data_IF_467130815826
#
_entry.id   IF_467130815826
#
_cell.length_a   1.000
_cell.length_b   1.000
_cell.length_c   1.000
_cell.angle_alpha   90.00
_cell.angle_beta   90.00
_cell.angle_gamma   90.00
#
_symmetry.space_group_name_H-M   'P 1'
#
loop_
_entity.id
_entity.type
_entity.pdbx_description
1 polymer ?
#
# COMPACT_ATOMS: atom_id res chain seq x y z
N UNK A 1 57.39 4.02 -54.39
CA UNK A 1 57.05 4.58 -55.40
C UNK A 1 56.07 3.41 -56.38
N UNK A 2 54.83 3.82 -56.39
CA UNK A 2 53.67 4.65 -57.61
C UNK A 2 53.97 3.93 -58.59
N UNK A 3 53.26 3.57 -59.72
CA UNK A 3 52.06 3.59 -59.80
C UNK A 3 51.40 3.10 -60.78
N UNK A 4 50.58 3.34 -60.92
CA UNK A 4 49.30 2.99 -62.50
C UNK A 4 49.00 1.50 -62.66
N UNK A 5 47.66 1.29 -62.36
CA UNK A 5 46.47 1.79 -63.73
C UNK A 5 46.57 0.41 -64.52
N UNK A 6 45.37 -0.64 -65.00
CA UNK A 6 44.90 -0.22 -65.92
C UNK A 6 43.24 -0.98 -65.91
N UNK A 7 42.00 -0.76 -66.15
CA UNK A 7 41.13 -0.97 -65.96
C UNK A 7 40.45 -1.04 -67.47
N UNK A 8 40.36 -2.19 -68.08
CA UNK A 8 39.33 -3.32 -69.08
C UNK A 8 38.98 -3.86 -69.09
N UNK A 9 37.33 -3.22 -69.17
CA UNK A 9 36.26 -3.81 -69.68
C UNK A 9 35.84 -4.30 -70.62
N UNK A 10 35.51 -5.96 -71.14
CA UNK A 10 34.63 -6.71 -71.61
C UNK A 10 33.97 -7.62 -71.70
N UNK A 11 32.16 -6.83 -71.58
CA UNK A 11 31.36 -7.93 -71.81
C UNK A 11 31.37 -8.88 -72.98
N UNK A 12 30.62 -9.97 -72.56
CA UNK A 12 29.44 -10.26 -73.52
C UNK A 12 28.93 -11.94 -73.70
N UNK A 13 28.33 -12.32 -73.03
CA UNK A 13 27.01 -12.97 -73.25
C UNK A 13 27.62 -14.86 -73.26
N UNK A 14 26.52 -15.22 -73.07
CA UNK A 14 25.78 -16.46 -73.53
C UNK A 14 26.10 -18.18 -72.00
N UNK A 15 25.62 -17.20 -71.75
CA UNK A 15 23.88 -18.33 -71.04
C UNK A 15 24.37 -20.06 -71.41
N UNK A 16 23.54 -20.70 -70.07
CA UNK A 16 23.11 -22.25 -70.07
C UNK A 16 23.85 -23.07 -69.42
N UNK A 17 23.35 -23.46 -68.22
CA UNK A 17 22.97 -25.05 -67.55
C UNK A 17 23.84 -25.55 -66.72
N UNK A 18 23.62 -25.39 -65.33
CA UNK A 18 23.18 -26.47 -64.58
C UNK A 18 24.63 -26.78 -63.37
N UNK A 19 24.01 -26.83 -62.55
CA UNK A 19 24.31 -27.31 -60.91
C UNK A 19 23.39 -26.86 -59.90
N UNK A 20 22.51 -27.30 -59.51
CA UNK A 20 22.11 -27.71 -57.84
C UNK A 20 21.95 -26.20 -56.83
N UNK A 21 20.60 -26.27 -56.91
CA UNK A 21 19.48 -25.43 -55.93
C UNK A 21 19.85 -26.28 -54.92
N UNK A 22 20.60 -25.52 -53.67
CA UNK A 22 20.43 -26.10 -52.70
C UNK A 22 19.76 -25.24 -51.85
N UNK A 23 18.45 -25.74 -51.51
CA UNK A 23 17.59 -25.21 -50.53
C UNK A 23 17.93 -25.27 -49.51
N UNK A 24 18.93 -24.13 -48.95
CA UNK A 24 19.30 -24.52 -47.28
C UNK A 24 17.82 -23.24 -46.94
N UNK A 25 17.04 -24.63 -45.69
CA UNK A 25 15.95 -24.35 -45.61
C UNK A 25 16.27 -23.05 -44.61
N UNK A 26 15.99 -21.42 -44.84
CA UNK A 26 16.17 -20.53 -43.88
C UNK A 26 15.64 -20.90 -42.67
N UNK A 27 15.91 -21.62 -41.59
CA UNK A 27 15.44 -21.64 -40.16
C UNK A 27 15.00 -20.17 -39.70
N UNK A 28 13.36 -20.00 -39.34
CA UNK A 28 12.92 -19.08 -39.06
C UNK A 28 13.36 -18.39 -37.32
N UNK A 29 14.53 -18.25 -37.36
CA UNK A 29 14.72 -17.79 -36.32
C UNK A 29 14.27 -16.13 -35.54
N UNK A 30 13.46 -15.97 -36.25
CA UNK A 30 12.84 -14.41 -35.97
C UNK A 30 12.29 -15.15 -34.69
N UNK A 31 12.42 -14.42 -33.67
CA UNK A 31 11.75 -14.75 -32.50
C UNK A 31 10.14 -14.39 -32.22
N UNK A 32 9.44 -15.42 -31.47
CA UNK A 32 8.08 -15.88 -31.90
C UNK A 32 7.46 -14.44 -31.26
N UNK A 33 7.74 -13.71 -30.69
CA UNK A 33 7.25 -12.03 -30.30
C UNK A 33 6.76 -11.42 -31.68
N UNK A 34 8.22 -11.88 -32.87
CA UNK A 34 7.99 -11.20 -33.53
C UNK A 34 7.57 -11.08 -35.30
N UNK A 35 7.22 -13.20 -34.90
CA UNK A 35 6.24 -13.56 -36.10
C UNK A 35 5.22 -13.06 -36.47
N UNK A 36 4.61 -12.31 -37.75
CA UNK A 36 3.05 -12.37 -37.66
C UNK A 36 3.22 -10.31 -38.04
N UNK A 37 3.96 -9.62 -37.41
CA UNK A 37 3.49 -8.60 -37.30
C UNK A 37 4.44 -7.70 -38.05
N UNK A 38 3.51 -6.74 -38.38
CA UNK A 38 3.76 -5.53 -39.73
C UNK A 38 5.29 -4.71 -39.49
N UNK A 39 5.73 -4.41 -40.55
CA UNK A 39 6.84 -3.41 -40.43
C UNK A 39 6.43 -2.41 -39.59
N UNK A 40 5.60 -1.98 -40.01
CA UNK A 40 5.26 -0.25 -38.76
C UNK A 40 5.00 -0.82 -37.52
N UNK A 41 4.13 -1.75 -37.51
CA UNK A 41 4.30 -2.29 -35.74
C UNK A 41 5.43 -2.80 -35.17
N UNK A 42 6.70 -3.49 -36.35
CA UNK A 42 8.14 -3.62 -35.46
C UNK A 42 8.93 -2.22 -35.01
N UNK A 43 8.52 -1.45 -36.38
CA UNK A 43 9.21 0.02 -35.85
C UNK A 43 8.63 0.27 -34.77
N UNK A 44 7.25 0.74 -34.29
CA UNK A 44 7.04 1.24 -33.12
C UNK A 44 7.33 0.21 -31.79
N UNK A 45 7.30 -0.88 -32.24
CA UNK A 45 7.94 -1.97 -30.55
C UNK A 45 9.31 -1.48 -30.65
N UNK A 46 10.07 -1.31 -31.62
CA UNK A 46 11.85 -0.79 -31.54
C UNK A 46 11.49 0.32 -30.86
N UNK A 47 11.12 1.27 -31.25
CA UNK A 47 11.09 2.60 -30.58
C UNK A 47 10.78 2.80 -29.00
N UNK A 48 9.73 1.85 -29.16
CA UNK A 48 8.90 1.85 -27.48
C UNK A 48 10.34 0.82 -26.59
N UNK A 49 11.02 0.32 -26.96
CA UNK A 49 11.87 -0.39 -26.17
C UNK A 49 13.13 0.51 -26.17
N UNK A 50 13.78 1.09 -27.18
CA UNK A 50 14.11 2.45 -26.97
C UNK A 50 14.30 3.50 -26.18
N UNK A 51 12.78 3.57 -26.01
CA UNK A 51 12.58 4.88 -25.14
C UNK A 51 12.29 4.13 -23.78
N UNK A 52 11.72 2.79 -23.36
CA UNK A 52 11.73 2.12 -22.38
C UNK A 52 13.15 2.37 -21.67
N UNK A 53 14.32 1.79 -22.67
CA UNK A 53 15.87 1.67 -22.37
C UNK A 53 16.49 2.78 -21.89
N UNK A 54 15.77 3.75 -22.58
CA UNK A 54 15.87 5.08 -22.26
C UNK A 54 16.10 5.93 -20.76
N UNK A 55 14.76 5.75 -20.78
CA UNK A 55 13.92 5.93 -19.41
C UNK A 55 14.33 4.86 -18.43
N UNK A 56 15.14 3.99 -18.38
CA UNK A 56 15.33 3.05 -17.35
C UNK A 56 16.76 3.35 -17.14
N UNK A 57 17.66 3.75 -18.03
CA UNK A 57 19.02 4.23 -18.25
C UNK A 57 18.95 5.85 -17.39
N UNK A 58 18.20 6.80 -17.67
CA UNK A 58 17.32 8.02 -16.26
C UNK A 58 17.77 7.19 -15.25
N UNK A 59 16.46 6.18 -14.90
CA UNK A 59 16.47 6.10 -13.14
C UNK A 59 17.71 5.57 -12.57
N UNK A 60 18.47 4.45 -13.13
CA UNK A 60 19.73 3.94 -12.92
C UNK A 60 20.99 5.24 -12.94
N UNK A 61 21.08 6.01 -13.52
CA UNK A 61 22.23 7.76 -13.79
C UNK A 61 21.20 8.07 -12.32
N UNK A 62 20.07 8.23 -12.21
CA UNK A 62 19.90 9.31 -10.96
C UNK A 62 19.95 8.23 -9.89
N UNK A 63 19.46 6.86 -9.85
CA UNK A 63 19.70 6.15 -8.40
C UNK A 63 21.72 6.00 -8.20
N UNK A 64 22.59 6.04 -9.53
CA UNK A 64 23.98 6.07 -9.29
C UNK A 64 24.41 7.82 -8.18
N UNK A 65 23.68 8.73 -8.70
CA UNK A 65 23.97 9.54 -8.42
C UNK A 65 23.72 9.90 -6.81
N UNK A 66 22.12 9.52 -6.25
CA UNK A 66 22.03 9.55 -5.29
C UNK A 66 22.65 8.65 -4.03
N UNK A 67 23.34 7.78 -4.49
CA UNK A 67 24.55 6.60 -4.17
C UNK A 67 25.94 7.19 -3.78
N UNK A 68 26.27 7.74 -4.82
CA UNK A 68 27.37 8.64 -4.98
C UNK A 68 27.17 10.08 -4.01
N UNK A 69 26.12 10.76 -3.84
CA UNK A 69 25.56 12.14 -2.89
C UNK A 69 25.72 11.41 -1.55
N UNK A 70 25.30 9.77 -1.63
CA UNK A 70 25.38 9.05 0.05
C UNK A 70 26.44 9.00 0.32
N UNK A 71 27.34 8.32 -0.22
CA UNK A 71 28.85 8.12 -0.08
C UNK A 71 29.92 9.16 0.47
N UNK A 72 29.76 10.59 -0.72
CA UNK A 72 30.38 11.36 -0.36
C UNK A 72 29.67 12.38 1.09
N UNK A 73 28.44 12.11 1.37
CA UNK A 73 27.89 13.30 2.27
C UNK A 73 28.62 12.12 3.29
N UNK A 74 28.66 10.75 3.73
CA UNK A 74 29.45 9.67 4.90
C UNK A 74 30.77 9.62 4.74
N UNK A 75 31.14 10.27 3.41
CA UNK A 75 33.11 10.06 3.70
C UNK A 75 33.19 11.44 4.21
N UNK A 76 32.27 13.01 4.12
CA UNK A 76 32.26 13.64 4.31
C UNK A 76 32.24 14.02 6.17
N UNK A 77 31.63 13.19 6.59
CA UNK A 77 30.93 12.69 7.81
C UNK A 77 31.99 11.69 8.72
N UNK A 78 32.16 10.69 8.03
CA UNK A 78 33.80 10.07 8.34
C UNK A 78 34.92 10.20 8.31
N UNK A 79 35.63 11.49 7.47
CA UNK A 79 36.80 12.23 7.43
C UNK A 79 37.03 12.48 8.98
N UNK A 80 37.69 11.75 9.76
CA UNK A 80 38.67 11.96 10.88
C UNK A 80 38.66 13.72 10.80
N UNK A 81 38.21 14.63 11.62
CA UNK A 81 38.86 15.74 11.74
C UNK A 81 40.09 15.54 11.91
N UNK A 82 41.31 16.22 10.92
CA UNK A 82 42.40 16.01 10.87
C UNK A 82 43.07 16.45 12.46
N UNK A 83 43.87 15.54 12.74
CA UNK A 83 43.94 15.73 14.47
C UNK A 83 44.58 16.80 14.13
N UNK A 84 44.25 18.24 14.65
CA UNK A 84 45.07 19.18 14.75
C UNK A 84 46.32 18.58 15.51
N UNK A 85 47.61 18.38 15.17
CA UNK A 85 48.82 18.02 15.74
C UNK A 85 48.46 18.91 17.07
N UNK A 86 47.70 19.14 18.01
CA UNK A 86 47.78 19.92 19.17
C UNK A 86 48.98 20.20 20.06
N UNK A 87 50.27 21.18 19.73
CA UNK A 87 51.38 20.88 19.91
C UNK A 87 51.07 21.21 21.92
N UNK A 88 51.62 20.52 22.19
CA UNK A 88 51.61 20.00 23.91
C UNK A 88 52.15 20.84 24.56
N UNK A 89 53.53 21.99 24.22
CA UNK A 89 53.78 22.61 24.56
C UNK A 89 53.06 24.16 25.04
N UNK A 90 52.36 23.88 23.64
CA UNK A 90 51.17 25.24 23.34
C UNK A 90 50.03 25.22 24.12
N UNK A 91 49.12 24.35 24.29
CA UNK A 91 48.15 24.27 24.64
C UNK A 91 47.92 22.69 25.14
N UNK A 92 48.61 22.20 26.34
CA UNK A 92 48.69 20.92 27.06
C UNK A 92 47.20 20.44 27.55
N UNK A 93 46.12 21.49 27.82
CA UNK A 93 45.39 20.90 28.51
C UNK A 93 44.32 20.18 27.31
N UNK A 94 44.41 20.86 25.94
CA UNK A 94 43.50 20.41 25.00
C UNK A 94 44.69 19.27 24.38
N UNK A 95 45.63 19.28 24.58
CA UNK A 95 46.22 18.01 23.65
C UNK A 95 46.24 16.62 24.55
N UNK A 96 46.15 17.33 25.86
CA UNK A 96 45.56 16.00 26.73
C UNK A 96 43.98 15.32 26.68
N UNK A 97 42.96 16.34 26.15
CA UNK A 97 42.19 16.06 26.15
C UNK A 97 41.25 15.35 25.14
N UNK A 98 42.75 15.75 23.58
CA UNK A 98 42.28 14.75 22.56
C UNK A 98 42.79 13.79 22.37
N UNK A 99 44.30 13.39 23.09
CA UNK A 99 44.30 11.95 23.39
C UNK A 99 43.69 11.18 24.58
N UNK A 100 42.84 11.87 25.24
CA UNK A 100 42.38 10.48 25.88
C UNK A 100 40.32 10.70 24.96
N UNK A 101 40.06 11.38 24.33
CA UNK A 101 38.81 11.33 23.53
C UNK A 101 39.49 10.07 22.60
N UNK A 102 40.67 10.22 22.09
CA UNK A 102 41.35 9.43 20.89
C UNK A 102 40.99 8.03 21.21
N UNK A 103 41.49 8.05 22.78
CA UNK A 103 42.53 6.87 23.75
C UNK A 103 41.81 5.52 22.87
N UNK A 104 42.59 4.37 22.20
CA UNK A 104 41.53 2.98 22.02
C UNK A 104 40.42 2.77 23.10
N UNK A 105 40.79 2.34 24.90
CA UNK A 105 40.18 1.96 25.48
C UNK A 105 39.19 2.67 25.62
N UNK A 106 39.11 4.32 25.53
CA UNK A 106 37.93 5.46 25.88
C UNK A 106 36.84 4.95 24.29
N UNK A 107 37.59 4.97 23.95
CA UNK A 107 36.55 4.23 21.95
C UNK A 107 35.94 3.24 22.55
N UNK A 108 36.38 2.07 22.81
CA UNK A 108 36.34 0.81 22.89
C UNK A 108 34.85 0.80 24.39
N UNK A 109 35.29 1.60 24.86
CA UNK A 109 33.82 1.96 26.29
C UNK A 109 32.56 2.31 25.66
N UNK A 110 33.31 3.55 25.04
CA UNK A 110 32.24 4.25 24.47
C UNK A 110 31.19 2.96 23.72
N UNK A 111 31.85 2.56 22.79
CA UNK A 111 31.11 1.84 21.76
C UNK A 111 30.32 0.21 22.51
N UNK A 112 30.99 -0.05 23.47
CA UNK A 112 30.75 -1.04 24.35
C UNK A 112 28.94 -0.65 25.37
N UNK A 113 29.39 0.70 25.90
CA UNK A 113 28.39 1.97 26.19
C UNK A 113 27.69 1.26 25.26
N UNK A 114 27.42 2.10 23.89
CA UNK A 114 26.44 2.15 23.12
C UNK A 114 25.44 0.92 22.47
N UNK A 115 26.42 -0.13 22.79
CA UNK A 115 25.98 -1.51 21.78
C UNK A 115 25.61 -2.06 23.78
N UNK A 116 25.80 -1.78 24.64
CA UNK A 116 25.02 -2.07 26.31
C UNK A 116 23.28 -1.15 25.85
N UNK A 117 23.63 -0.03 25.96
CA UNK A 117 21.97 0.47 25.69
C UNK A 117 21.35 0.31 24.87
N UNK A 118 21.83 0.32 23.35
CA UNK A 118 20.76 -0.41 22.01
C UNK A 118 20.47 -2.11 22.74
N UNK A 119 21.29 -2.74 23.34
CA UNK A 119 20.34 -4.04 23.80
C UNK A 119 19.54 -4.07 24.80
N UNK A 120 19.46 -3.56 25.74
CA UNK A 120 18.68 -2.89 26.70
C UNK A 120 17.43 -2.22 26.07
N UNK A 121 17.52 -1.16 25.12
CA UNK A 121 16.53 -0.79 24.88
C UNK A 121 15.84 -1.42 24.17
N UNK A 122 16.72 -2.36 23.04
CA UNK A 122 15.34 -3.57 22.11
C UNK A 122 14.79 -4.38 23.12
N UNK A 123 15.40 -5.19 23.81
CA UNK A 123 14.86 -5.84 25.12
C UNK A 123 13.34 -5.15 25.33
N UNK A 124 13.61 -4.00 26.42
CA UNK A 124 12.65 -3.28 26.37
C UNK A 124 11.70 -2.80 25.44
N UNK A 125 12.09 -2.66 24.78
CA UNK A 125 10.95 -2.75 23.33
C UNK A 125 10.03 -3.69 22.87
N UNK A 126 11.01 -4.99 23.03
CA UNK A 126 10.62 -5.51 22.40
C UNK A 126 9.49 -6.21 23.39
N UNK A 127 9.54 -6.56 24.84
CA UNK A 127 8.73 -6.92 25.71
C UNK A 127 6.94 -6.23 26.30
N UNK A 128 7.27 -5.03 25.16
CA UNK A 128 6.20 -4.26 24.65
C UNK A 128 5.53 -4.20 23.81
N UNK A 129 6.09 -4.58 23.00
CA UNK A 129 5.92 -4.75 21.44
C UNK A 129 6.98 -5.62 20.78
N UNK A 130 5.84 -6.61 20.47
CA UNK A 130 6.69 -8.25 20.32
C UNK A 130 6.73 -7.87 18.85
N UNK A 131 5.68 -6.86 18.10
CA UNK A 131 6.18 -7.04 16.49
C UNK A 131 6.63 -5.79 16.05
N UNK A 132 7.65 -5.18 16.79
CA UNK A 132 8.95 -3.92 16.63
C UNK A 132 9.61 -4.19 14.79
N UNK A 133 9.86 -5.73 15.17
CA UNK A 133 10.70 -5.41 13.99
C UNK A 133 9.70 -5.75 12.78
N UNK A 134 8.37 -6.24 12.75
CA UNK A 134 7.29 -6.40 11.57
C UNK A 134 6.73 -4.99 11.01
N UNK A 135 6.66 -4.40 12.22
CA UNK A 135 6.38 -2.75 12.04
C UNK A 135 6.93 -1.93 11.53
N UNK A 136 8.23 -1.92 12.25
CA UNK A 136 9.69 -1.52 11.63
C UNK A 136 9.99 -1.16 10.15
N UNK A 137 10.07 -2.69 9.35
CA UNK A 137 9.98 -2.77 8.42
C UNK A 137 8.61 -2.44 6.90
N UNK A 138 7.65 -2.55 7.79
CA UNK A 138 6.20 -1.85 7.34
C UNK A 138 6.66 -0.34 6.36
N UNK A 139 6.60 -0.52 5.04
CA UNK A 139 6.45 0.67 4.18
C UNK A 139 5.19 1.52 4.31
N UNK A 140 4.28 1.21 5.03
CA UNK A 140 3.56 2.52 5.65
C UNK A 140 3.53 2.48 6.87
N UNK A 141 4.15 2.10 8.01
CA UNK A 141 4.98 2.81 9.24
C UNK A 141 5.66 3.48 8.51
N UNK A 142 6.63 3.23 7.71
CA UNK A 142 7.86 3.99 7.29
C UNK A 142 7.49 5.66 6.04
N UNK A 143 6.28 5.62 5.58
CA UNK A 143 5.46 6.73 5.19
C UNK A 143 4.81 7.53 6.38
N UNK A 144 4.24 6.93 7.19
CA UNK A 144 3.32 7.69 8.42
C UNK A 144 4.32 8.30 9.33
N UNK A 145 5.88 7.64 9.35
CA UNK A 145 6.85 8.52 9.91
C UNK A 145 7.57 9.74 9.26
N UNK A 146 7.58 9.30 7.77
CA UNK A 146 8.22 10.66 7.31
C UNK A 146 6.90 11.90 6.94
N UNK A 147 5.78 11.35 7.11
CA UNK A 147 4.29 12.11 6.59
C UNK A 147 4.36 13.17 7.85
N UNK A 148 4.87 13.33 9.32
CA UNK A 148 5.32 14.00 10.06
C UNK A 148 6.76 14.53 10.76
N UNK A 149 6.99 15.65 10.71
CA UNK A 149 8.48 16.36 11.03
C UNK A 149 8.42 15.38 12.80
N UNK A 150 7.44 15.52 13.60
CA UNK A 150 7.52 15.51 14.80
C UNK A 150 7.71 13.24 14.80
N UNK A 151 7.58 13.19 13.76
CA UNK A 151 7.38 11.22 13.94
C UNK A 151 9.01 11.48 13.81
N UNK A 152 9.23 11.78 12.68
CA UNK A 152 10.89 11.90 11.93
C UNK A 152 11.80 11.96 13.06
N UNK A 153 11.91 13.14 13.82
CA UNK A 153 12.59 13.30 15.30
C UNK A 153 12.60 11.97 15.92
N UNK A 154 11.37 11.93 16.51
CA UNK A 154 11.48 10.75 17.45
C UNK A 154 11.76 9.40 16.79
N UNK A 155 11.89 9.32 15.39
CA UNK A 155 12.37 7.82 15.01
C UNK A 155 13.94 8.50 15.37
N UNK A 156 14.34 9.10 14.72
CA UNK A 156 15.97 9.67 14.53
C UNK A 156 16.32 9.30 16.06
N UNK A 157 15.43 10.14 16.64
CA UNK A 157 16.01 10.01 18.76
C UNK A 157 16.01 7.86 18.62
N UNK A 158 15.10 7.14 18.40
CA UNK A 158 15.04 6.19 18.66
C UNK A 158 16.30 5.23 18.13
N UNK A 159 16.13 5.58 16.85
CA UNK A 159 17.32 4.69 16.06
C UNK A 159 18.78 5.28 16.69
N UNK A 160 19.12 6.66 16.60
CA UNK A 160 20.38 7.03 16.96
C UNK A 160 20.81 7.00 18.36
N UNK A 161 19.66 7.70 19.60
CA UNK A 161 20.49 7.71 20.59
C UNK A 161 19.74 6.93 21.03
N UNK A 162 18.81 5.72 20.78
CA UNK A 162 18.70 4.44 21.41
C UNK A 162 17.53 4.86 22.62
N UNK A 163 16.34 5.93 22.26
CA UNK A 163 15.80 6.75 23.50
C UNK A 163 14.26 5.78 23.53
N UNK A 164 14.51 5.25 24.48
CA UNK A 164 12.96 4.18 24.81
C UNK A 164 11.69 4.49 24.78
N UNK A 165 11.53 5.98 25.39
CA UNK A 165 10.37 6.77 25.61
C UNK A 165 9.96 7.52 23.87
N UNK A 166 10.97 7.84 23.46
CA UNK A 166 10.62 7.99 21.74
C UNK A 166 10.28 6.98 20.91
N UNK A 167 10.72 5.71 21.08
CA UNK A 167 10.57 4.58 20.31
C UNK A 167 9.38 4.00 20.98
N UNK A 168 8.81 3.99 21.95
CA UNK A 168 7.96 3.33 22.16
C UNK A 168 6.51 4.22 22.07
N UNK A 169 6.83 5.28 22.37
CA UNK A 169 5.87 6.85 21.75
C UNK A 169 5.31 6.54 20.53
N UNK A 170 6.22 6.42 19.56
CA UNK A 170 6.48 6.44 18.09
C UNK A 170 5.66 4.69 17.93
N UNK A 171 6.08 3.60 18.01
CA UNK A 171 4.90 2.82 18.12
C UNK A 171 3.67 2.54 18.35
N UNK A 172 3.50 3.24 19.41
CA UNK A 172 2.10 3.21 20.73
C UNK A 172 1.21 3.97 19.77
N UNK A 173 1.70 5.16 19.10
CA UNK A 173 0.88 6.00 18.33
C UNK A 173 0.54 5.35 16.99
N UNK A 174 1.80 4.73 16.51
CA UNK A 174 1.05 4.14 15.33
C UNK A 174 -0.23 2.96 15.17
N UNK A 175 0.33 2.02 16.45
CA UNK A 175 -0.90 1.05 16.91
C UNK A 175 -2.58 1.98 16.99
N UNK A 176 -2.20 2.60 17.66
CA UNK A 176 -3.62 3.19 18.21
C UNK A 176 -4.17 4.08 16.77
N UNK A 177 -3.16 4.98 16.24
CA UNK A 177 -4.11 5.31 14.40
C UNK A 177 -4.54 4.18 13.83
N UNK A 178 -4.05 2.78 14.00
CA UNK A 178 -4.37 1.68 13.52
C UNK A 178 -5.72 1.34 13.86
N UNK A 179 -6.11 1.17 15.02
CA UNK A 179 -7.36 0.21 16.00
C UNK A 179 -8.28 1.62 15.56
N UNK A 180 -8.08 2.73 15.49
CA UNK A 180 -8.57 3.63 15.28
C UNK A 180 -9.41 3.72 14.10
N UNK A 181 -8.73 3.31 12.71
CA UNK A 181 -8.93 3.49 11.56
C UNK A 181 -9.36 2.11 11.65
N UNK A 182 -9.28 0.52 12.19
CA UNK A 182 -10.02 -0.28 12.12
C UNK A 182 -11.28 -0.12 12.63
N UNK A 183 -11.69 0.50 13.62
CA UNK A 183 -12.94 0.78 14.55
C UNK A 183 -13.87 1.26 13.60
N UNK A 184 -12.85 2.31 12.92
CA UNK A 184 -13.97 3.38 12.57
C UNK A 184 -14.59 2.59 10.47
N UNK A 185 -13.69 1.99 10.57
CA UNK A 185 -14.15 0.63 9.24
C UNK A 185 -15.51 -0.21 9.39
N UNK A 186 -14.99 -0.71 10.78
CA UNK A 186 -16.18 -1.64 11.75
C UNK A 186 -17.31 -0.99 11.98
N UNK A 187 -17.90 0.36 12.51
CA UNK A 187 -18.59 1.56 12.48
C UNK A 187 -19.44 1.46 11.41
N UNK A 188 -18.38 1.90 10.17
CA UNK A 188 -19.10 2.08 8.53
C UNK A 188 -19.73 0.68 8.18
N UNK A 189 -19.11 0.05 8.53
CA UNK A 189 -19.89 -1.45 7.83
C UNK A 189 -21.61 -1.95 8.53
N UNK A 190 -21.50 -1.27 10.07
CA UNK A 190 -22.31 -1.59 10.81
C UNK A 190 -23.27 -1.19 10.35
N UNK A 191 -23.12 0.57 10.74
CA UNK A 191 -23.80 1.20 9.59
C UNK A 191 -24.48 1.07 8.82
N UNK A 192 -23.87 0.48 7.66
CA UNK A 192 -24.22 0.11 6.10
C UNK A 192 -25.02 -0.77 6.32
N UNK A 193 -25.12 -1.65 7.04
CA UNK A 193 -25.51 -3.57 7.40
C UNK A 193 -27.13 -2.85 7.30
N UNK A 194 -26.91 -2.00 9.08
CA UNK A 194 -28.33 -1.13 9.29
C UNK A 194 -29.15 -0.67 8.46
N UNK A 195 -28.25 0.07 7.59
CA UNK A 195 -29.06 0.88 6.16
C UNK A 195 -29.83 0.21 5.43
N UNK A 196 -28.93 -1.22 5.11
CA UNK A 196 -29.25 -2.07 3.92
C UNK A 196 -30.66 -2.73 4.69
N UNK A 197 -30.54 -3.39 6.17
CA UNK A 197 -31.68 -3.63 6.41
C UNK A 197 -32.80 -2.96 6.67
N UNK A 198 -32.68 -1.60 7.22
CA UNK A 198 -33.92 -0.87 7.31
C UNK A 198 -34.38 -0.43 5.77
N UNK A 199 -33.38 -0.41 4.65
CA UNK A 199 -33.99 -0.25 2.84
C UNK A 199 -34.70 -1.80 2.60
N UNK A 200 -33.97 -2.51 3.30
CA UNK A 200 -35.09 -3.74 2.79
C UNK A 200 -36.34 -4.55 3.80
N UNK A 201 -36.51 -3.88 4.99
CA UNK A 201 -37.43 -3.62 5.58
C UNK A 201 -38.54 -2.62 4.88
N UNK A 202 -37.80 -1.76 3.94
CA UNK A 202 -38.87 -0.72 3.56
C UNK A 202 -39.59 -0.89 2.40
N UNK A 203 -40.09 -2.26 2.33
CA UNK A 203 -41.30 -2.85 1.43
C UNK A 203 -42.34 -3.01 1.67
N UNK A 204 -42.67 -2.68 3.38
CA UNK A 204 -43.57 -3.10 4.20
C UNK A 204 -44.16 -1.99 4.66
N UNK A 205 -43.76 -0.61 4.18
CA UNK A 205 -44.76 0.73 4.24
C UNK A 205 -46.26 0.61 3.64
N UNK A 206 -46.75 -0.68 3.54
CA UNK A 206 -48.11 -0.49 3.00
C UNK A 206 -48.62 0.05 4.30
N UNK A 207 -49.16 1.22 3.47
CA UNK A 207 -49.89 2.32 4.59
C UNK A 207 -49.68 2.17 6.16
N UNK A 208 -49.84 3.72 6.54
CA UNK A 208 -49.90 4.11 7.56
C UNK A 208 -51.49 4.19 8.50
N UNK A 209 -52.41 3.22 7.29
CA UNK A 209 -53.80 3.56 7.55
C UNK A 209 -54.08 2.23 8.62
N UNK A 210 -54.51 2.34 9.44
CA UNK A 210 -55.16 1.24 10.42
C UNK A 210 -55.34 0.08 9.55
N UNK A 211 -55.39 -1.30 9.48
CA UNK A 211 -56.06 -1.94 8.66
C UNK A 211 -57.60 -2.22 8.62
N UNK A 212 -58.32 -2.18 7.81
CA UNK A 212 -59.47 -1.38 7.37
C UNK A 212 -60.52 -2.15 8.37
N UNK A 213 -61.21 -1.86 9.41
CA UNK A 213 -61.62 -2.46 9.82
C UNK A 213 -62.86 -3.58 9.42
N UNK A 214 -63.40 -5.06 9.86
CA UNK A 214 -64.14 -5.80 9.05
C UNK A 214 -65.42 -5.43 9.43
N UNK A 215 -66.09 -5.42 8.25
CA UNK A 215 -67.12 -4.81 7.07
C UNK A 215 -68.50 -6.06 7.46
N UNK A 216 -69.41 -6.11 8.51
CA UNK A 216 -70.40 -6.87 8.78
C UNK A 216 -71.17 -6.68 7.82
N UNK A 217 -72.42 -8.22 7.02
CA UNK A 217 -73.46 -7.52 6.36
C UNK A 217 -74.85 -7.91 7.47
N UNK A 218 -75.83 -7.60 7.26
CA UNK A 218 -76.45 -7.99 8.03
C UNK A 218 -77.65 -9.01 8.19
N UNK A 219 -77.65 -10.19 6.86
CA UNK A 219 -77.57 -11.38 6.60
C UNK A 219 -77.12 -12.25 7.38
N UNK A 220 -75.63 -11.96 7.47
CA UNK A 220 -74.70 -13.13 7.99
C UNK A 220 -74.54 -12.63 9.95
N UNK A 221 -75.08 -11.57 10.24
CA UNK A 221 -75.16 -11.46 11.97
C UNK A 221 -76.49 -12.35 12.08
N UNK A 222 -77.91 -12.29 11.03
CA UNK A 222 -78.75 -12.85 11.68
C UNK A 222 -78.74 -14.34 11.43
N UNK A 223 -77.82 -14.88 10.99
CA UNK A 223 -77.37 -16.23 9.83
C UNK A 223 -76.73 -16.92 11.26
N UNK A 224 -75.86 -16.21 12.15
CA UNK A 224 -75.01 -16.22 12.49
C UNK A 224 -75.53 -16.09 13.60
N UNK A 225 -76.76 -15.29 14.49
CA UNK A 225 -77.88 -15.27 15.69
C UNK A 225 -78.47 -16.91 15.56
N UNK A 226 -78.95 -17.53 14.24
CA UNK A 226 -79.81 -18.62 14.00
C UNK A 226 -78.64 -19.93 14.09
N UNK A 227 -77.70 -19.83 13.48
CA UNK A 227 -76.82 -21.15 13.63
C UNK A 227 -76.47 -21.81 14.56
N UNK A 228 -75.69 -20.60 15.52
CA UNK A 228 -74.44 -20.30 16.55
C UNK A 228 -74.20 -18.93 17.13
N UNK A 229 -75.50 -18.96 18.42
CA UNK A 229 -75.59 -18.43 19.50
C UNK A 229 -74.75 -17.94 20.12
N UNK A 230 -74.09 -18.65 20.68
CA UNK A 230 -73.02 -19.20 21.22
C UNK A 230 -71.54 -17.87 20.81
N UNK A 231 -71.26 -17.97 19.43
CA UNK A 231 -70.21 -17.38 18.85
C UNK A 231 -71.03 -15.90 18.40
N UNK A 232 -72.18 -15.83 18.46
CA UNK A 232 -72.70 -14.53 18.35
C UNK A 232 -72.25 -13.32 19.89
N UNK A 233 -72.90 -14.03 20.83
CA UNK A 233 -72.93 -13.41 22.03
C UNK A 233 -71.11 -13.33 22.28
N UNK A 234 -70.19 -14.23 22.05
CA UNK A 234 -68.78 -14.08 22.73
C UNK A 234 -68.34 -12.76 21.16
N UNK A 235 -69.25 -12.44 20.61
CA UNK A 235 -68.91 -11.41 19.44
C UNK A 235 -69.68 -10.00 19.79
N UNK A 236 -70.40 -9.72 20.70
CA UNK A 236 -71.68 -8.89 21.04
C UNK A 236 -70.93 -7.22 20.60
N UNK A 237 -69.68 -7.36 21.50
CA UNK A 237 -68.79 -6.07 21.50
C UNK A 237 -68.62 -5.67 20.97
N UNK A 238 -68.08 -6.55 19.73
CA UNK A 238 -67.44 -5.66 18.05
C UNK A 238 -68.45 -5.79 17.37
N UNK A 239 -69.44 -6.55 17.11
CA UNK A 239 -70.86 -6.26 16.74
C UNK A 239 -71.43 -5.05 16.69
N UNK A 240 -71.74 -4.41 18.17
CA UNK A 240 -72.43 -3.23 18.59
C UNK A 240 -71.28 -2.48 17.63
N UNK A 241 -70.01 -2.10 18.37
CA UNK A 241 -69.23 -0.98 17.47
C UNK A 241 -69.22 -1.20 16.26
N UNK A 242 -69.49 -2.01 15.28
CA UNK A 242 -69.84 -2.19 14.19
C UNK A 242 -70.54 -1.62 13.32
N UNK A 243 -72.16 -1.56 14.38
CA UNK A 243 -73.32 -1.04 14.23
C UNK A 243 -73.20 0.84 14.04
N UNK A 244 -72.37 0.57 15.25
CA UNK A 244 -71.93 2.29 16.07
C UNK A 244 -71.04 3.03 15.06
N UNK A 245 -70.23 2.48 14.89
CA UNK A 245 -69.33 2.67 13.53
C UNK A 245 -69.89 2.77 11.30
N UNK A 246 -71.13 2.17 11.85
CA UNK A 246 -71.85 2.59 10.17
C UNK A 246 -71.11 1.21 8.98
N UNK A 247 -70.39 0.37 9.87
CA UNK A 247 -69.52 -0.75 9.23
C UNK A 247 -70.62 -2.73 8.99
N UNK A 248 -71.99 -2.14 9.42
CA UNK A 248 -72.85 -3.21 8.82
C UNK A 248 -73.49 -2.76 7.88
N UNK A 249 -73.24 -3.33 6.92
CA UNK A 249 -74.28 -3.20 5.32
C UNK A 249 -75.50 -3.91 5.48
N UNK A 250 -76.71 -3.63 4.75
CA UNK A 250 -78.04 -4.40 4.80
C UNK A 250 -77.41 -5.54 3.75
#
# INVERSE_FOLDING_TARGET
MAQLIDEVTSEVDEDLQQEAVSEEVAVDDTPEHYRGKTPSELIKMHQEAESRIGQQGQEVGQLRKVVDDFILNQSKVNEPEQAEEIDFFAEPDKAVDSKIANHPTIKQLEQLGNQMKQSQTLSALQQKHPDIKEVAMDANFQKWVVGSKIRSELYERANNKYDYDAADELFSSWKSTQDVAQQAVSVERKERKQALNAASTGGANGSSEAPSRKIYRRSDIIELMRTNPQRYQAMSDEIYKAYQEGRVKS
#
